data_IF_556442009449
#
_entry.id   IF_556442009449
#
_cell.length_a   1.000
_cell.length_b   1.000
_cell.length_c   1.000
_cell.angle_alpha   90.00
_cell.angle_beta   90.00
_cell.angle_gamma   90.00
#
_symmetry.space_group_name_H-M   'P 1'
#
loop_
_entity.id
_entity.type
_entity.pdbx_description
1 polymer ?
#
# COMPACT_ATOMS: atom_id res chain seq x y z
N UNK A 1 -21.61 -6.65 -50.25
CA UNK A 1 -21.40 -5.69 -50.63
C UNK A 1 -22.06 -4.15 -49.78
N UNK A 2 -20.71 -3.76 -49.40
CA UNK A 2 -21.04 -2.10 -49.01
C UNK A 2 -19.97 -2.00 -47.89
N UNK A 3 -18.21 -1.82 -48.61
CA UNK A 3 -17.29 -1.19 -47.78
C UNK A 3 -17.76 0.66 -47.70
N UNK A 4 -17.40 0.72 -45.71
CA UNK A 4 -17.32 1.77 -45.76
C UNK A 4 -16.02 2.52 -45.25
N UNK A 5 -15.32 3.11 -45.72
CA UNK A 5 -14.33 3.79 -45.67
C UNK A 5 -14.64 4.75 -44.18
N UNK A 6 -13.65 4.84 -43.29
CA UNK A 6 -13.37 6.31 -42.40
C UNK A 6 -12.31 6.69 -42.74
N UNK A 7 -12.57 7.92 -42.52
CA UNK A 7 -11.12 8.98 -42.89
C UNK A 7 -10.69 9.85 -41.83
N UNK A 8 -9.33 9.38 -41.80
CA UNK A 8 -9.01 9.67 -40.33
C UNK A 8 -8.88 11.01 -39.83
N UNK A 9 -9.07 11.61 -38.80
CA UNK A 9 -9.33 13.05 -38.61
C UNK A 9 -7.91 13.20 -38.20
N UNK A 10 -7.71 14.29 -37.84
CA UNK A 10 -6.40 14.84 -37.70
C UNK A 10 -5.49 15.35 -36.55
N UNK A 11 -4.17 15.29 -36.21
CA UNK A 11 -3.84 15.15 -34.80
C UNK A 11 -3.58 17.14 -34.95
N UNK A 12 -3.80 17.63 -33.73
CA UNK A 12 -3.44 18.79 -33.74
C UNK A 12 -2.23 18.58 -32.89
N UNK A 13 -0.73 18.91 -33.10
CA UNK A 13 -0.18 19.31 -32.00
C UNK A 13 -0.09 20.18 -30.81
N UNK A 14 0.15 19.89 -29.36
CA UNK A 14 0.27 20.77 -28.71
C UNK A 14 1.66 21.93 -28.42
N UNK A 15 1.24 23.14 -29.03
CA UNK A 15 2.37 24.00 -28.80
C UNK A 15 3.59 23.73 -27.68
N UNK A 16 5.02 24.02 -28.12
CA UNK A 16 5.98 24.00 -27.45
C UNK A 16 6.21 25.14 -26.61
N UNK A 17 5.26 26.21 -26.61
CA UNK A 17 5.35 27.77 -26.03
C UNK A 17 5.83 27.48 -24.26
N UNK A 18 5.41 26.37 -23.61
CA UNK A 18 5.21 26.53 -22.09
C UNK A 18 6.85 25.97 -21.17
N UNK A 19 7.77 25.95 -21.89
CA UNK A 19 9.05 25.21 -21.31
C UNK A 19 9.83 25.88 -20.94
N UNK A 20 9.87 27.22 -21.30
CA UNK A 20 10.59 28.39 -21.27
C UNK A 20 10.87 29.24 -19.62
N UNK A 21 9.25 29.08 -19.10
CA UNK A 21 9.57 30.14 -17.88
C UNK A 21 9.94 29.52 -16.26
N UNK A 22 10.15 28.38 -16.21
CA UNK A 22 11.14 27.80 -15.32
C UNK A 22 12.04 27.66 -15.53
N UNK A 23 12.75 28.39 -16.21
CA UNK A 23 14.79 28.34 -16.13
C UNK A 23 14.98 29.80 -15.27
N UNK A 24 14.78 31.20 -15.79
CA UNK A 24 14.62 32.05 -15.42
C UNK A 24 15.01 32.28 -13.69
N UNK A 25 14.44 32.15 -13.06
CA UNK A 25 14.00 31.54 -11.50
C UNK A 25 15.34 30.65 -10.87
N UNK A 26 16.00 30.15 -11.45
CA UNK A 26 17.04 29.39 -10.57
C UNK A 26 18.21 29.73 -10.62
N UNK A 27 18.80 30.76 -11.44
CA UNK A 27 19.91 31.14 -11.55
C UNK A 27 20.46 32.66 -11.07
N UNK A 28 19.06 33.09 -10.17
CA UNK A 28 19.48 34.42 -9.41
C UNK A 28 19.84 34.27 -7.97
N UNK A 29 20.15 33.21 -7.44
CA UNK A 29 19.89 32.92 -5.88
C UNK A 29 21.53 32.27 -5.50
N UNK A 30 22.12 32.29 -6.97
CA UNK A 30 24.05 31.99 -6.58
C UNK A 30 24.95 32.43 -6.64
N UNK A 31 24.81 33.95 -6.64
CA UNK A 31 25.91 35.06 -6.93
C UNK A 31 25.48 36.12 -5.00
N UNK A 32 25.56 35.63 -4.60
CA UNK A 32 26.13 35.88 -2.99
C UNK A 32 27.19 35.89 -2.50
N UNK A 33 28.36 35.86 -3.18
CA UNK A 33 29.58 35.63 -2.59
C UNK A 33 29.90 36.37 -1.35
N UNK A 34 30.53 35.19 -0.22
CA UNK A 34 30.94 36.08 1.02
C UNK A 34 31.89 37.07 0.49
N UNK A 35 31.79 38.61 0.80
CA UNK A 35 33.04 39.28 1.44
C UNK A 35 33.22 40.13 2.31
N UNK A 36 33.63 38.82 3.22
CA UNK A 36 34.44 39.70 4.11
C UNK A 36 35.37 41.02 4.45
N UNK A 37 34.61 42.46 4.52
CA UNK A 37 35.32 43.29 4.41
C UNK A 37 34.97 43.74 6.33
N UNK A 38 35.90 44.34 6.71
CA UNK A 38 36.15 44.73 7.98
C UNK A 38 35.75 46.04 7.81
N UNK A 39 34.64 46.50 8.24
CA UNK A 39 33.79 47.74 8.57
C UNK A 39 33.70 48.59 9.96
N UNK A 40 33.99 49.40 10.32
CA UNK A 40 33.96 49.71 11.92
C UNK A 40 32.89 49.72 12.17
N UNK A 41 32.74 49.83 13.33
CA UNK A 41 30.70 49.20 13.99
C UNK A 41 29.92 51.11 13.78
N UNK A 42 30.50 51.86 13.82
CA UNK A 42 29.59 53.03 12.95
C UNK A 42 29.40 52.82 11.46
N UNK A 43 29.77 52.09 10.46
CA UNK A 43 29.24 51.76 9.47
C UNK A 43 27.99 51.01 9.64
N UNK A 44 27.92 50.10 10.32
CA UNK A 44 27.29 48.93 9.98
C UNK A 44 25.95 49.71 10.69
N UNK A 45 25.40 50.53 12.29
CA UNK A 45 24.31 50.76 12.23
C UNK A 45 23.76 52.16 11.50
N UNK A 46 24.61 52.82 10.88
CA UNK A 46 23.74 53.60 10.51
C UNK A 46 23.58 53.67 8.88
N UNK A 47 24.21 53.09 8.13
CA UNK A 47 24.09 52.53 6.48
C UNK A 47 23.88 51.35 6.11
N UNK A 48 24.37 50.39 7.06
CA UNK A 48 23.86 49.03 6.70
C UNK A 48 22.62 48.47 7.57
N UNK A 49 22.58 48.57 8.28
CA UNK A 49 20.91 48.53 9.20
C UNK A 49 20.02 48.60 8.61
N UNK A 50 19.56 49.64 8.52
CA UNK A 50 18.09 50.13 7.46
C UNK A 50 18.20 49.57 6.56
N UNK A 51 19.38 49.15 5.59
CA UNK A 51 19.01 48.21 4.21
C UNK A 51 18.92 47.18 4.48
N UNK A 52 20.06 46.35 5.57
CA UNK A 52 18.94 45.18 6.21
C UNK A 52 17.11 44.76 6.43
N UNK A 53 17.08 45.83 7.06
CA UNK A 53 15.66 45.86 7.93
C UNK A 53 14.99 45.75 6.61
N UNK A 54 15.25 46.85 5.81
CA UNK A 54 13.93 47.31 4.42
C UNK A 54 14.31 46.15 3.07
N UNK A 55 15.20 45.30 3.26
CA UNK A 55 15.76 44.13 2.63
C UNK A 55 15.05 43.05 3.39
N UNK A 56 14.89 42.86 4.49
CA UNK A 56 14.26 41.62 5.17
C UNK A 56 12.50 41.99 5.35
N UNK A 57 12.26 43.35 5.11
CA UNK A 57 10.72 43.31 5.17
C UNK A 57 10.50 43.25 3.73
N UNK A 58 11.29 43.45 2.54
CA UNK A 58 10.54 43.32 1.10
C UNK A 58 10.80 41.81 1.27
N UNK A 59 11.60 41.29 1.63
CA UNK A 59 11.83 39.77 1.30
C UNK A 59 10.78 39.21 2.00
N UNK A 60 10.22 39.34 3.25
CA UNK A 60 9.38 39.01 4.40
C UNK A 60 7.93 39.11 3.66
N UNK A 61 8.36 40.29 2.84
CA UNK A 61 6.62 40.79 2.11
C UNK A 61 6.54 39.74 0.59
N UNK A 62 7.59 39.38 0.36
CA UNK A 62 7.42 38.61 -1.11
C UNK A 62 7.13 37.26 -0.15
N UNK A 63 8.09 36.67 0.82
CA UNK A 63 7.42 35.01 1.02
C UNK A 63 6.44 35.20 1.46
N UNK A 64 5.69 36.36 1.98
CA UNK A 64 4.10 36.23 2.23
C UNK A 64 3.15 36.09 1.34
N UNK A 65 3.51 36.87 0.53
CA UNK A 65 2.95 36.95 -0.85
C UNK A 65 3.11 35.63 -1.98
N UNK A 66 4.58 35.18 -1.66
CA UNK A 66 4.43 33.20 -2.14
C UNK A 66 3.67 32.49 -1.21
N UNK A 67 3.56 32.51 0.01
CA UNK A 67 2.81 31.56 1.15
C UNK A 67 1.36 32.06 0.62
N UNK A 68 0.93 33.00 0.32
CA UNK A 68 -1.08 33.23 -0.13
C UNK A 68 -0.54 32.55 -1.19
N UNK A 69 0.04 32.63 -2.33
CA UNK A 69 -0.03 32.41 -3.58
C UNK A 69 0.01 30.15 -3.61
N UNK A 70 0.91 30.38 -2.73
CA UNK A 70 1.04 28.64 -2.64
C UNK A 70 -0.28 28.12 -1.57
N UNK A 71 -0.61 28.91 -0.97
CA UNK A 71 -1.73 28.69 -0.20
C UNK A 71 -3.12 28.37 -0.82
N UNK A 72 -3.52 29.82 -1.70
CA UNK A 72 -4.43 29.22 -2.52
C UNK A 72 -4.53 28.52 -4.01
N UNK A 73 -3.43 27.99 -4.33
CA UNK A 73 -2.74 26.92 -4.97
C UNK A 73 -3.50 25.59 -4.71
N UNK A 74 -2.58 25.21 -3.55
CA UNK A 74 -2.72 24.06 -2.45
C UNK A 74 -4.77 23.74 -2.35
N UNK A 75 -5.14 25.00 -1.82
CA UNK A 75 -6.86 24.95 -1.59
C UNK A 75 -7.34 24.87 -3.67
N UNK A 76 -6.83 25.36 -4.24
CA UNK A 76 -7.31 24.82 -5.48
C UNK A 76 -6.96 23.61 -6.18
N UNK A 77 -5.53 23.42 -5.64
CA UNK A 77 -5.60 21.85 -5.97
C UNK A 77 -6.34 20.62 -5.19
N UNK A 78 -6.54 21.50 -4.04
CA UNK A 78 -7.52 20.30 -2.71
C UNK A 78 -8.19 20.27 -3.25
N UNK A 79 -9.48 21.23 -4.00
CA UNK A 79 -10.43 21.39 -4.71
C UNK A 79 -10.88 20.45 -5.75
N UNK A 80 -9.92 20.55 -7.07
CA UNK A 80 -9.60 19.97 -7.87
C UNK A 80 -8.77 18.00 -7.51
N UNK A 81 -8.81 17.99 -6.60
CA UNK A 81 -8.21 16.74 -6.36
C UNK A 81 -9.37 16.29 -5.52
N UNK A 82 -10.39 16.70 -4.82
CA UNK A 82 -11.56 16.29 -4.18
C UNK A 82 -12.67 16.11 -5.07
N UNK A 83 -12.95 16.91 -6.26
CA UNK A 83 -13.94 17.05 -7.57
C UNK A 83 -13.09 16.13 -8.15
N UNK A 84 -11.95 15.58 -8.15
CA UNK A 84 -11.80 14.26 -9.39
C UNK A 84 -11.89 13.34 -8.08
N UNK A 85 -11.72 12.94 -7.08
CA UNK A 85 -12.20 11.83 -6.13
C UNK A 85 -13.59 12.13 -6.31
N UNK A 86 -14.08 12.76 -5.92
CA UNK A 86 -15.59 12.45 -5.96
C UNK A 86 -16.22 12.36 -7.50
N UNK A 87 -15.89 12.97 -8.95
CA UNK A 87 -16.47 11.96 -10.10
C UNK A 87 -15.70 10.52 -10.52
N UNK A 88 -14.31 10.52 -9.40
CA UNK A 88 -13.75 8.92 -9.57
C UNK A 88 -14.42 8.24 -8.78
N UNK A 89 -15.39 8.36 -8.22
CA UNK A 89 -16.34 7.64 -6.92
C UNK A 89 -17.27 7.64 -7.56
N UNK A 90 -17.84 8.30 -8.09
CA UNK A 90 -19.32 8.54 -9.22
C UNK A 90 -18.94 7.26 -10.04
N UNK A 91 -17.99 7.94 -10.92
CA UNK A 91 -17.31 6.96 -12.29
C UNK A 91 -17.71 5.03 -11.71
N UNK A 92 -16.71 5.08 -10.26
CA UNK A 92 -16.39 4.30 -9.60
C UNK A 92 -17.62 3.03 -9.33
N UNK A 93 -18.89 4.06 -8.75
CA UNK A 93 -19.62 3.73 -8.50
C UNK A 93 -21.07 3.27 -9.56
N UNK A 94 -20.86 3.69 -10.92
CA UNK A 94 -21.73 3.39 -12.24
C UNK A 94 -20.91 2.56 -12.97
N UNK A 95 -19.51 2.22 -12.75
CA UNK A 95 -18.98 1.03 -13.61
C UNK A 95 -19.03 0.16 -12.43
N UNK A 96 -19.25 -0.28 -11.00
CA UNK A 96 -19.86 -0.94 -10.36
C UNK A 96 -20.87 -1.67 -10.54
N UNK A 97 -21.79 -0.44 -10.70
CA UNK A 97 -23.44 -0.93 -11.28
C UNK A 97 -23.12 -1.18 -12.37
N UNK A 98 -22.76 -1.11 -13.41
CA UNK A 98 -23.11 -1.40 -14.88
C UNK A 98 -21.90 -2.76 -15.00
N UNK A 99 -21.02 -2.89 -13.89
CA UNK A 99 -20.67 -4.51 -13.91
C UNK A 99 -21.40 -5.30 -13.05
N UNK A 100 -22.07 -4.68 -12.04
CA UNK A 100 -23.22 -5.73 -10.98
C UNK A 100 -24.73 -6.04 -12.60
N UNK A 101 -24.76 -5.44 -13.05
CA UNK A 101 -25.42 -5.32 -14.09
C UNK A 101 -25.63 -6.11 -15.19
N UNK A 102 -24.12 -6.10 -16.08
CA UNK A 102 -23.69 -6.91 -16.45
C UNK A 102 -23.54 -7.82 -16.37
N UNK A 103 -23.22 -8.42 -15.07
CA UNK A 103 -22.77 -9.63 -14.01
C UNK A 103 -24.50 -10.68 -14.10
N UNK A 104 -25.53 -9.40 -13.70
CA UNK A 104 -26.55 -9.51 -13.86
C UNK A 104 -27.57 -10.73 -14.42
N UNK A 105 -27.31 -9.84 -16.09
CA UNK A 105 -27.77 -9.74 -17.40
C UNK A 105 -26.52 -10.99 -17.69
N UNK A 106 -25.70 -11.07 -17.33
CA UNK A 106 -24.58 -12.22 -18.12
C UNK A 106 -25.25 -13.78 -16.95
N UNK A 107 -25.52 -13.62 -15.72
CA UNK A 107 -26.55 -14.53 -15.07
C UNK A 107 -27.69 -15.30 -15.54
N UNK A 108 -28.53 -13.79 -15.61
CA UNK A 108 -29.73 -14.27 -16.20
C UNK A 108 -29.78 -15.18 -17.70
N UNK A 109 -29.10 -14.35 -18.51
CA UNK A 109 -28.36 -14.61 -19.77
C UNK A 109 -28.09 -16.44 -19.84
N UNK A 110 -27.25 -16.47 -18.49
CA UNK A 110 -26.59 -18.09 -18.28
C UNK A 110 -27.63 -18.87 -17.71
N UNK A 111 -28.30 -18.64 -16.98
CA UNK A 111 -29.86 -18.89 -16.27
C UNK A 111 -30.69 -19.91 -17.48
N UNK A 112 -30.90 -19.01 -18.62
CA UNK A 112 -32.02 -18.61 -19.28
C UNK A 112 -31.36 -20.10 -20.60
N UNK A 113 -29.84 -19.84 -20.85
CA UNK A 113 -29.13 -20.85 -21.62
C UNK A 113 -29.27 -22.04 -21.25
N UNK A 114 -28.81 -22.00 -20.10
CA UNK A 114 -28.75 -23.68 -18.75
C UNK A 114 -29.83 -24.05 -18.73
N UNK A 115 -31.34 -23.15 -18.81
CA UNK A 115 -32.64 -23.77 -18.95
C UNK A 115 -33.09 -24.31 -20.27
N UNK A 116 -32.31 -24.10 -21.01
CA UNK A 116 -32.57 -24.12 -22.58
C UNK A 116 -31.69 -25.23 -22.92
N UNK A 117 -30.80 -25.66 -22.47
CA UNK A 117 -29.90 -26.69 -22.00
C UNK A 117 -29.93 -27.63 -21.66
N UNK A 118 -30.70 -27.28 -20.36
CA UNK A 118 -31.06 -28.84 -19.15
C UNK A 118 -32.54 -29.21 -19.73
N UNK A 119 -33.04 -28.28 -20.70
CA UNK A 119 -34.57 -28.93 -21.51
C UNK A 119 -33.77 -29.21 -22.76
N UNK A 120 -32.54 -29.57 -23.62
CA UNK A 120 -32.67 -30.08 -24.99
C UNK A 120 -31.53 -31.20 -24.20
N UNK A 121 -30.72 -30.96 -23.03
CA UNK A 121 -29.74 -32.10 -22.39
C UNK A 121 -30.85 -33.34 -21.91
N UNK A 122 -31.91 -33.09 -20.99
CA UNK A 122 -32.44 -34.14 -20.46
C UNK A 122 -32.95 -34.86 -21.95
N UNK A 123 -33.64 -34.49 -23.07
CA UNK A 123 -33.97 -35.06 -24.10
C UNK A 123 -32.58 -35.68 -24.39
N UNK A 124 -31.39 -35.55 -24.31
CA UNK A 124 -30.31 -36.27 -24.85
C UNK A 124 -29.35 -36.91 -23.69
N UNK A 125 -29.63 -36.51 -22.88
CA UNK A 125 -28.97 -37.10 -21.50
C UNK A 125 -29.04 -38.41 -21.08
N UNK A 126 -30.68 -38.74 -21.36
CA UNK A 126 -31.01 -40.63 -21.37
C UNK A 126 -30.27 -41.19 -22.22
N UNK A 127 -29.67 -40.83 -23.12
CA UNK A 127 -28.58 -41.63 -23.98
C UNK A 127 -27.34 -41.76 -23.71
N UNK A 128 -26.65 -40.61 -22.92
CA UNK A 128 -25.41 -40.49 -22.77
C UNK A 128 -24.44 -40.23 -21.43
N UNK A 129 -25.78 -40.22 -20.28
CA UNK A 129 -25.13 -39.93 -18.86
C UNK A 129 -24.59 -40.51 -18.16
N UNK A 130 -24.29 -41.45 -18.60
CA UNK A 130 -23.18 -42.73 -17.52
C UNK A 130 -21.74 -43.07 -18.36
N UNK A 131 -21.26 -42.30 -19.19
CA UNK A 131 -19.85 -42.75 -18.99
C UNK A 131 -19.09 -41.11 -18.63
N UNK A 132 -18.76 -41.85 -17.56
CA UNK A 132 -18.00 -41.01 -16.23
C UNK A 132 -16.36 -40.31 -16.97
N UNK A 133 -15.88 -40.70 -18.14
CA UNK A 133 -14.86 -40.37 -18.30
C UNK A 133 -15.09 -38.59 -19.51
N UNK A 134 -16.35 -38.29 -19.93
CA UNK A 134 -16.26 -37.30 -20.86
C UNK A 134 -17.04 -35.65 -20.23
N UNK A 135 -17.42 -35.93 -19.18
CA UNK A 135 -18.55 -34.93 -18.74
C UNK A 135 -17.95 -34.37 -17.70
N UNK A 136 -16.61 -34.35 -16.74
CA UNK A 136 -16.49 -34.00 -15.33
C UNK A 136 -15.21 -32.73 -15.66
N UNK A 137 -15.01 -32.04 -16.60
CA UNK A 137 -14.21 -31.59 -17.10
C UNK A 137 -12.59 -31.85 -16.50
N UNK A 138 -11.52 -31.45 -16.07
CA UNK A 138 -9.89 -31.69 -15.72
C UNK A 138 -9.76 -32.19 -14.23
N UNK A 139 -9.72 -32.65 -13.71
CA UNK A 139 -9.08 -33.34 -12.17
C UNK A 139 -10.46 -32.84 -11.46
N UNK A 140 -11.92 -32.64 -11.13
CA UNK A 140 -12.78 -31.75 -10.81
C UNK A 140 -12.33 -31.93 -8.98
N UNK A 141 -12.35 -32.91 -8.32
CA UNK A 141 -11.79 -32.88 -6.77
C UNK A 141 -10.06 -32.68 -6.73
N UNK A 142 -9.57 -32.49 -7.40
CA UNK A 142 -8.45 -31.95 -7.18
C UNK A 142 -8.43 -30.42 -7.02
N UNK A 143 -8.93 -29.86 -8.21
CA UNK A 143 -9.35 -28.22 -8.28
C UNK A 143 -9.92 -28.15 -7.50
N UNK A 144 -11.31 -28.85 -6.59
CA UNK A 144 -11.82 -28.24 -5.87
C UNK A 144 -11.52 -27.91 -4.58
N UNK A 145 -10.40 -29.20 -4.36
CA UNK A 145 -9.77 -29.23 -3.12
C UNK A 145 -8.92 -28.06 -2.98
N UNK A 146 -7.83 -27.49 -4.00
CA UNK A 146 -7.79 -26.46 -3.73
C UNK A 146 -8.14 -25.05 -3.73
N UNK A 147 -8.90 -25.47 -4.57
CA UNK A 147 -9.84 -23.95 -4.20
C UNK A 147 -10.14 -23.78 -2.87
N UNK A 148 -10.81 -24.69 -2.42
CA UNK A 148 -11.19 -24.67 -0.44
C UNK A 148 -10.18 -24.30 0.16
N UNK A 149 -8.77 -25.12 -0.23
CA UNK A 149 -7.86 -24.61 0.65
C UNK A 149 -7.85 -23.16 0.06
N UNK A 150 -7.96 -22.39 -0.70
CA UNK A 150 -7.69 -20.74 -1.03
C UNK A 150 -8.67 -20.28 -0.03
N UNK A 151 -9.95 -20.66 -0.26
CA UNK A 151 -10.87 -19.84 0.33
C UNK A 151 -11.00 -19.99 1.84
N UNK A 152 -10.58 -21.13 2.25
CA UNK A 152 -10.26 -21.34 3.90
C UNK A 152 -9.28 -20.38 4.30
N UNK A 153 -7.98 -20.48 3.86
CA UNK A 153 -6.99 -19.82 4.54
C UNK A 153 -7.23 -18.10 3.93
N UNK A 154 -7.70 -17.55 2.80
CA UNK A 154 -8.28 -16.21 2.62
C UNK A 154 -9.47 -15.94 3.89
N UNK A 155 -10.23 -17.02 4.37
CA UNK A 155 -11.09 -16.65 5.63
C UNK A 155 -9.96 -16.20 7.06
N UNK A 156 -9.61 -17.14 7.16
CA UNK A 156 -8.47 -17.19 8.48
C UNK A 156 -7.43 -15.94 7.97
N UNK A 157 -6.76 -15.16 7.07
CA UNK A 157 -6.44 -14.60 7.05
C UNK A 157 -6.34 -13.35 7.29
N UNK A 158 -7.50 -13.03 7.47
CA UNK A 158 -7.81 -11.83 8.56
C UNK A 158 -7.79 -11.11 9.82
N UNK A 159 -7.81 -12.79 10.46
CA UNK A 159 -7.68 -13.11 11.95
C UNK A 159 -6.21 -12.96 12.02
N UNK A 160 -5.35 -13.77 11.07
CA UNK A 160 -3.68 -14.12 11.29
C UNK A 160 -3.07 -12.78 11.30
N UNK A 161 -4.07 -11.99 10.02
CA UNK A 161 -3.24 -10.22 10.00
C UNK A 161 -3.18 -9.51 11.19
N UNK A 162 -4.33 -9.31 11.88
CA UNK A 162 -4.62 -8.58 13.07
C UNK A 162 -3.77 -8.79 14.54
N UNK A 163 -3.57 -10.19 14.63
CA UNK A 163 -2.79 -11.15 15.52
C UNK A 163 -1.02 -10.58 15.03
N UNK A 164 -0.67 -10.89 14.16
CA UNK A 164 0.64 -10.86 13.55
C UNK A 164 1.03 -9.04 13.23
N UNK A 165 0.33 -8.25 13.20
CA UNK A 165 0.29 -7.12 13.56
C UNK A 165 0.63 -6.71 15.27
N UNK A 166 -0.22 -7.23 15.95
CA UNK A 166 0.10 -6.89 17.50
C UNK A 166 1.27 -7.50 17.87
N UNK A 167 1.43 -8.57 17.23
CA UNK A 167 2.69 -9.85 18.42
C UNK A 167 3.79 -9.63 17.72
N UNK A 168 4.02 -9.35 16.34
CA UNK A 168 4.95 -9.85 16.15
C UNK A 168 5.87 -7.91 15.62
N UNK A 169 4.84 -7.07 15.42
CA UNK A 169 5.57 -5.89 15.48
C UNK A 169 5.53 -5.08 16.54
N UNK A 170 6.83 -4.30 16.76
CA UNK A 170 7.42 -3.89 17.98
C UNK A 170 6.70 -2.66 18.04
N UNK A 171 6.34 -1.84 16.84
CA UNK A 171 5.89 -0.45 16.90
C UNK A 171 4.16 -0.54 16.86
N UNK A 172 3.60 -1.82 16.97
CA UNK A 172 1.97 -1.84 16.75
C UNK A 172 1.29 -0.90 17.70
N UNK A 173 0.03 -0.84 16.74
CA UNK A 173 -0.34 0.39 17.25
C UNK A 173 -1.35 0.16 18.53
N UNK A 174 -1.14 0.80 19.33
CA UNK A 174 -1.83 1.07 20.94
C UNK A 174 -0.44 -0.15 21.71
N UNK A 175 0.74 -0.52 21.25
CA UNK A 175 1.95 -1.01 22.22
C UNK A 175 2.59 0.10 22.57
N UNK A 176 3.22 0.30 23.86
CA UNK A 176 3.69 0.84 24.55
C UNK A 176 4.63 -0.18 25.08
N UNK A 177 6.24 0.19 25.08
CA UNK A 177 7.27 -0.63 25.50
C UNK A 177 8.30 0.09 25.72
N UNK A 178 9.34 -0.04 26.29
CA UNK A 178 10.36 0.09 26.30
C UNK A 178 11.45 0.12 25.31
N UNK A 179 11.99 1.22 24.62
CA UNK A 179 12.55 1.51 23.28
C UNK A 179 13.91 1.15 23.39
N UNK A 180 14.40 1.19 24.54
CA UNK A 180 15.89 0.78 24.33
C UNK A 180 15.87 -1.05 24.25
N UNK A 181 15.21 -1.69 24.95
CA UNK A 181 14.72 -3.00 24.99
C UNK A 181 14.62 -3.55 23.39
N UNK A 182 13.19 -2.34 22.92
CA UNK A 182 13.15 -2.76 21.65
C UNK A 182 13.73 -2.40 20.62
N UNK A 183 15.09 -1.63 21.15
CA UNK A 183 16.15 -1.35 19.79
C UNK A 183 16.96 -2.75 20.06
N UNK A 184 17.56 -3.63 21.02
CA UNK A 184 18.35 -4.21 21.14
C UNK A 184 17.52 -5.86 21.07
N UNK A 185 16.69 -5.95 20.56
CA UNK A 185 15.84 -6.81 20.18
C UNK A 185 15.97 -6.76 18.62
N UNK A 186 15.46 -5.43 17.44
CA UNK A 186 15.55 -5.48 16.63
C UNK A 186 16.83 -5.19 16.24
N UNK A 187 17.97 -4.88 16.71
CA UNK A 187 19.38 -5.30 16.32
C UNK A 187 19.57 -7.12 16.42
N UNK A 188 19.35 -7.56 17.43
CA UNK A 188 19.33 -8.78 17.70
C UNK A 188 18.62 -9.85 15.84
N UNK A 189 17.23 -9.17 16.03
CA UNK A 189 16.70 -9.57 15.03
C UNK A 189 16.75 -9.74 13.34
N UNK A 190 17.98 -8.65 13.56
CA UNK A 190 18.76 -8.78 12.47
C UNK A 190 19.69 -9.06 11.83
N UNK A 191 20.47 -9.85 12.98
CA UNK A 191 22.05 -10.12 13.32
C UNK A 191 22.16 -11.70 12.14
N UNK A 192 20.95 -12.52 11.91
CA UNK A 192 21.12 -12.89 10.96
C UNK A 192 21.13 -12.68 9.37
N UNK A 193 20.84 -11.38 9.42
CA UNK A 193 20.81 -10.93 7.60
C UNK A 193 21.73 -9.60 7.61
N UNK A 194 22.94 -9.73 8.54
CA UNK A 194 24.04 -8.94 8.19
C UNK A 194 24.50 -8.92 6.67
N UNK A 195 25.00 -7.98 6.08
CA UNK A 195 25.91 -7.96 5.12
C UNK A 195 27.11 -8.17 5.05
N UNK A 196 27.76 -8.06 4.50
CA UNK A 196 29.59 -8.32 4.13
C UNK A 196 29.73 -6.67 4.53
N UNK A 197 29.47 -5.98 3.77
CA UNK A 197 29.48 -3.71 4.53
C UNK A 197 29.36 -4.00 5.37
N UNK A 198 28.48 -4.51 6.44
CA UNK A 198 28.09 -4.14 7.55
C UNK A 198 28.83 -4.83 8.57
N UNK A 199 29.83 -5.97 8.38
CA UNK A 199 30.94 -6.55 8.81
C UNK A 199 32.40 -5.62 8.72
N UNK A 200 32.67 -5.22 7.57
CA UNK A 200 33.39 -4.54 7.36
C UNK A 200 33.50 -3.33 7.91
N UNK A 201 32.48 -2.51 7.91
CA UNK A 201 32.13 -1.51 9.23
C UNK A 201 31.74 -1.72 10.53
N UNK A 202 31.95 -3.08 11.13
CA UNK A 202 32.02 -3.49 12.57
C UNK A 202 30.74 -2.97 13.01
N UNK A 203 29.32 -2.97 11.97
CA UNK A 203 27.90 -3.22 12.73
C UNK A 203 27.68 -4.60 13.16
N UNK A 204 28.59 -5.71 12.44
CA UNK A 204 28.08 -6.75 12.69
C UNK A 204 29.46 -7.90 13.17
N UNK A 205 29.14 -9.14 13.83
CA UNK A 205 30.21 -9.68 13.91
C UNK A 205 30.53 -10.73 12.32
N UNK A 206 29.77 -10.84 11.71
CA UNK A 206 29.90 -12.11 10.72
C UNK A 206 28.41 -11.93 10.00
N UNK A 207 29.21 -12.61 8.43
CA UNK A 207 27.81 -12.40 7.57
C UNK A 207 26.65 -13.15 8.14
N UNK A 208 25.35 -13.12 8.04
CA UNK A 208 24.32 -13.63 8.15
C UNK A 208 23.97 -14.94 6.93
N UNK A 209 23.19 -15.88 7.40
CA UNK A 209 22.70 -16.66 6.68
C UNK A 209 21.83 -16.02 5.17
N UNK A 210 21.30 -15.22 5.19
CA UNK A 210 20.56 -14.54 4.25
C UNK A 210 21.22 -12.36 4.19
N UNK A 211 21.99 -12.62 3.64
CA UNK A 211 22.85 -11.41 3.96
C UNK A 211 21.34 -10.21 2.97
N UNK A 212 20.84 -9.48 3.80
CA UNK A 212 20.38 -8.06 3.09
C UNK A 212 18.85 -8.36 3.40
N UNK A 213 18.52 -9.80 3.73
CA UNK A 213 17.07 -10.13 3.53
C UNK A 213 15.77 -8.85 4.32
N UNK A 214 16.47 -9.30 5.45
CA UNK A 214 15.59 -7.68 6.41
C UNK A 214 15.72 -6.37 5.84
N UNK A 215 16.52 -6.02 4.33
CA UNK A 215 16.15 -4.84 4.39
C UNK A 215 15.44 -4.72 2.58
N UNK A 216 15.41 -5.47 1.94
CA UNK A 216 15.03 -6.11 0.93
C UNK A 216 13.54 -6.60 0.58
N UNK A 217 12.97 -5.20 0.05
CA UNK A 217 11.74 -5.16 0.28
C UNK A 217 11.36 -6.76 -1.11
N UNK A 218 12.36 -7.11 -1.95
CA UNK A 218 11.93 -8.70 -2.88
C UNK A 218 11.93 -9.42 -1.70
N UNK A 219 12.32 -9.77 -1.06
CA UNK A 219 12.06 -10.62 0.18
C UNK A 219 10.60 -10.95 0.80
N UNK A 220 9.64 -10.43 0.57
CA UNK A 220 8.18 -10.43 1.06
C UNK A 220 7.64 -10.86 -0.20
N UNK A 221 8.12 -11.12 -1.52
CA UNK A 221 7.32 -11.81 -2.26
C UNK A 221 7.62 -13.07 -2.51
N UNK A 222 9.26 -13.65 -1.66
CA UNK A 222 9.51 -14.80 -1.69
C UNK A 222 8.35 -16.04 -1.02
N UNK A 223 8.37 -16.98 -1.31
CA UNK A 223 7.42 -17.88 -0.49
C UNK A 223 8.62 -18.55 0.61
N UNK A 224 8.32 -18.45 1.60
CA UNK A 224 8.38 -19.27 2.93
C UNK A 224 7.50 -19.81 3.78
N UNK A 225 8.30 -20.70 4.54
CA UNK A 225 7.44 -21.23 5.69
C UNK A 225 7.46 -20.62 7.00
N UNK A 226 6.72 -20.99 8.06
CA UNK A 226 6.78 -20.31 9.01
C UNK A 226 7.88 -21.12 9.99
N UNK A 227 8.53 -20.69 10.66
CA UNK A 227 9.78 -20.90 11.19
C UNK A 227 11.10 -21.03 10.12
N UNK A 228 10.58 -20.54 8.91
CA UNK A 228 12.00 -20.42 7.86
C UNK A 228 12.58 -18.87 8.52
N UNK A 229 14.16 -18.60 8.16
CA UNK A 229 14.75 -17.52 7.90
C UNK A 229 14.32 -16.41 7.39
N UNK A 230 13.90 -16.95 6.09
CA UNK A 230 13.46 -16.35 5.21
C UNK A 230 11.59 -15.55 5.96
N UNK A 231 10.77 -16.26 6.41
CA UNK A 231 9.85 -15.51 7.06
C UNK A 231 10.40 -14.55 8.76
N UNK A 232 11.71 -15.11 8.61
CA UNK A 232 12.04 -14.34 10.04
C UNK A 232 12.94 -12.99 9.70
N UNK A 233 13.21 -13.05 8.04
CA UNK A 233 14.08 -11.61 7.44
C UNK A 233 12.19 -10.90 7.20
N UNK A 234 11.14 -11.73 6.68
CA UNK A 234 9.91 -10.33 6.54
C UNK A 234 9.18 -9.75 7.57
N UNK A 235 9.12 -10.58 8.84
CA UNK A 235 9.35 -10.07 9.93
C UNK A 235 10.01 -8.66 10.81
N UNK A 236 11.63 -9.18 10.45
CA UNK A 236 12.70 -8.43 10.31
C UNK A 236 12.35 -6.78 9.82
N UNK A 237 12.01 -6.71 8.57
CA UNK A 237 11.53 -5.88 7.82
C UNK A 237 10.60 -4.79 7.92
N UNK A 238 9.42 -5.68 8.49
CA UNK A 238 8.40 -4.76 8.50
C UNK A 238 8.74 -4.35 10.06
N UNK A 239 9.82 -4.44 10.60
CA UNK A 239 10.11 -3.97 11.94
C UNK A 239 10.88 -2.86 11.87
N UNK A 240 11.88 -2.84 10.66
CA UNK A 240 13.22 -1.88 10.30
C UNK A 240 12.14 -0.93 9.92
N UNK A 241 11.18 -0.74 9.19
CA UNK A 241 10.22 -0.01 8.58
C UNK A 241 9.21 0.61 9.59
N UNK A 242 8.70 -0.09 10.54
CA UNK A 242 7.64 0.30 11.47
C UNK A 242 8.46 1.10 12.90
N UNK A 243 9.82 1.15 12.78
CA UNK A 243 10.75 1.61 13.74
C UNK A 243 10.70 1.27 15.11
N UNK A 244 10.79 2.30 15.97
CA UNK A 244 11.08 1.60 17.72
C UNK A 244 9.51 2.26 18.34
N UNK A 245 8.69 1.69 19.02
CA UNK A 245 7.75 1.67 20.11
C UNK A 245 7.88 2.79 20.31
N UNK A 246 6.36 3.56 21.24
CA UNK A 246 6.63 4.61 21.71
C UNK A 246 6.61 4.34 23.38
N UNK A 247 7.17 5.02 23.69
CA UNK A 247 7.49 4.67 25.58
C UNK A 247 6.58 4.59 26.11
N UNK A 248 6.21 4.09 27.49
CA UNK A 248 4.84 3.67 28.17
C UNK A 248 5.58 5.14 28.87
N UNK A 249 4.28 5.55 29.36
CA UNK A 249 3.77 7.19 30.70
C UNK A 249 4.57 6.48 32.02
N UNK A 250 4.64 6.45 33.05
CA UNK A 250 4.90 6.33 34.11
C UNK A 250 3.79 6.21 34.20
N UNK A 251 3.23 5.51 35.49
CA UNK A 251 1.72 5.23 35.82
C UNK A 251 1.57 6.52 37.27
N UNK A 252 2.46 7.13 37.65
CA UNK A 252 2.67 8.00 38.30
C UNK A 252 1.65 9.38 37.71
N UNK A 253 2.61 9.60 36.35
CA UNK A 253 1.99 10.60 35.81
C UNK A 253 0.53 10.54 34.51
N UNK A 254 -0.28 9.33 34.86
CA UNK A 254 -0.87 8.97 34.06
C UNK A 254 -2.28 9.61 34.36
N UNK A 255 -2.09 10.53 34.68
CA UNK A 255 -3.39 11.44 35.34
C UNK A 255 -3.38 12.76 34.74
N UNK A 256 -2.18 13.05 34.62
CA UNK A 256 -1.58 14.80 33.88
C UNK A 256 -2.08 15.04 32.63
N UNK A 257 -2.24 16.14 32.48
CA UNK A 257 -2.70 16.63 31.08
C UNK A 257 -2.13 16.70 30.02
N UNK A 258 -0.08 16.46 30.63
CA UNK A 258 0.69 16.09 29.67
C UNK A 258 0.85 14.70 28.94
N UNK A 259 0.31 13.56 29.68
CA UNK A 259 -0.24 12.40 29.67
C UNK A 259 -1.19 11.80 28.66
N UNK A 260 -2.54 12.71 29.12
CA UNK A 260 -3.59 12.49 28.00
C UNK A 260 -3.34 13.57 26.73
N UNK A 261 -2.41 14.57 26.90
CA UNK A 261 -2.12 15.22 25.18
C UNK A 261 -1.22 13.91 24.57
N UNK A 262 0.20 13.39 24.87
CA UNK A 262 0.93 12.43 24.60
C UNK A 262 0.08 10.64 24.02
N UNK A 263 -1.04 10.61 24.81
CA UNK A 263 -1.91 9.95 24.69
C UNK A 263 -2.64 10.00 23.30
N UNK A 264 -3.11 10.78 23.06
CA UNK A 264 -3.92 11.71 21.63
C UNK A 264 -2.59 11.38 20.86
N UNK A 265 -1.60 12.39 20.92
CA UNK A 265 -0.27 12.19 19.69
C UNK A 265 -0.15 11.01 19.41
N UNK A 266 -0.24 9.89 20.13
CA UNK A 266 0.00 8.44 19.90
C UNK A 266 -1.25 7.61 19.30
N UNK A 267 -2.21 7.50 19.71
CA UNK A 267 -3.47 7.32 18.73
C UNK A 267 -3.78 7.97 17.71
N UNK A 268 -3.86 8.93 16.95
CA UNK A 268 -3.11 9.82 16.21
C UNK A 268 -2.00 9.15 15.02
N UNK A 269 -1.45 9.37 15.63
CA UNK A 269 0.16 8.05 14.82
C UNK A 269 -0.21 6.85 14.77
N UNK A 270 -0.88 6.25 15.89
CA UNK A 270 -1.35 4.61 15.65
C UNK A 270 -2.08 4.77 14.29
N UNK A 271 -3.32 5.40 14.31
CA UNK A 271 -4.21 5.32 13.52
C UNK A 271 -3.64 5.59 11.55
N UNK A 272 -2.27 6.77 11.60
CA UNK A 272 -2.10 6.68 10.61
C UNK A 272 -1.24 5.37 9.81
N UNK A 273 -0.35 5.24 11.04
CA UNK A 273 0.55 4.26 10.55
C UNK A 273 -0.04 2.42 10.26
N UNK A 274 -0.99 2.62 11.03
CA UNK A 274 -2.16 1.42 10.99
C UNK A 274 -2.08 0.46 9.38
N UNK A 275 -2.39 1.13 8.42
CA UNK A 275 -2.96 0.81 7.14
C UNK A 275 -1.67 0.23 6.48
N UNK A 276 -0.49 0.93 6.65
CA UNK A 276 0.70 0.50 6.03
C UNK A 276 1.09 -0.72 6.51
N UNK A 277 0.98 -0.77 8.36
CA UNK A 277 1.33 -1.75 8.46
C UNK A 277 0.41 -3.01 8.12
N UNK A 278 -0.49 -3.01 8.37
CA UNK A 278 -1.63 -3.64 7.75
C UNK A 278 -1.51 -4.33 6.60
N UNK A 279 -0.85 -3.59 5.58
CA UNK A 279 -0.54 -3.98 4.28
C UNK A 279 0.99 -4.90 4.01
N UNK A 280 1.82 -4.44 4.69
CA UNK A 280 2.93 -4.88 4.78
C UNK A 280 2.95 -6.45 5.67
N UNK A 281 1.62 -6.83 6.86
CA UNK A 281 1.66 -7.94 7.14
C UNK A 281 0.65 -9.31 6.38
N UNK A 282 -0.26 -8.36 5.35
CA UNK A 282 -1.40 -8.75 4.97
C UNK A 282 0.10 -9.63 3.41
N UNK A 283 1.03 -8.59 3.04
CA UNK A 283 1.92 -9.12 1.70
C UNK A 283 2.88 -10.23 2.75
N UNK A 284 3.12 -10.20 3.84
CA UNK A 284 3.88 -10.96 4.19
C UNK A 284 3.13 -12.90 4.32
N UNK A 285 1.82 -12.88 5.12
CA UNK A 285 1.33 -13.66 5.07
C UNK A 285 1.03 -14.32 4.17
N UNK A 286 0.99 -13.41 2.97
CA UNK A 286 0.37 -14.26 1.49
C UNK A 286 1.49 -14.78 1.08
N UNK A 287 2.73 -14.41 1.34
CA UNK A 287 3.89 -15.61 0.93
C UNK A 287 4.63 -16.27 1.50
N UNK A 288 4.14 -16.33 2.99
CA UNK A 288 4.32 -17.17 4.07
C UNK A 288 2.77 -18.39 4.58
N UNK A 289 3.81 -19.95 3.73
CA UNK A 289 2.94 -20.74 4.81
C UNK A 289 2.91 -21.05 5.79
N UNK A 290 1.96 -21.89 6.66
CA UNK A 290 1.94 -22.32 8.00
C UNK A 290 1.14 -23.63 8.18
N UNK A 291 1.32 -23.91 9.54
CA UNK A 291 0.47 -24.98 9.90
C UNK A 291 -1.00 -24.86 9.84
N UNK A 292 -1.50 -26.08 9.49
CA UNK A 292 -3.07 -26.19 9.11
C UNK A 292 -3.73 -26.75 10.54
N UNK A 293 -5.22 -26.09 10.70
CA UNK A 293 -5.85 -26.40 12.19
C UNK A 293 -5.65 -28.65 12.04
N UNK A 294 -5.73 -28.95 10.96
CA UNK A 294 -5.87 -30.74 10.60
C UNK A 294 -4.86 -31.30 10.45
N UNK A 295 -3.85 -30.66 10.67
CA UNK A 295 -2.23 -31.33 10.41
C UNK A 295 -1.62 -31.24 9.31
N UNK A 296 -0.99 -30.73 8.36
CA UNK A 296 -0.50 -30.33 7.50
C UNK A 296 0.20 -29.43 7.70
N UNK A 297 1.51 -29.18 6.65
CA UNK A 297 1.92 -27.62 6.25
C UNK A 297 1.42 -27.47 4.35
N UNK A 298 0.11 -26.20 4.74
CA UNK A 298 -0.09 -25.74 3.71
C UNK A 298 0.83 -24.39 3.24
N UNK A 299 0.90 -24.53 1.71
CA UNK A 299 2.17 -23.57 1.07
C UNK A 299 0.91 -22.32 0.92
N UNK A 300 1.99 -21.31 1.35
CA UNK A 300 1.38 -19.84 0.62
C UNK A 300 0.23 -19.89 0.16
N UNK A 301 -0.54 -18.41 0.54
CA UNK A 301 -1.69 -18.47 -0.35
C UNK A 301 -1.20 -17.92 -2.09
N UNK A 302 -0.56 -17.08 -1.74
CA UNK A 302 -0.05 -16.61 -3.02
C UNK A 302 0.48 -17.31 -4.39
N UNK A 303 1.50 -18.56 -3.75
CA UNK A 303 1.75 -19.66 -4.42
C UNK A 303 0.59 -20.65 -5.03
N UNK A 304 -0.50 -20.66 -4.27
CA UNK A 304 -1.77 -21.83 -4.25
C UNK A 304 -2.56 -21.09 -5.42
N UNK A 305 -2.46 -19.27 -5.63
CA UNK A 305 -3.03 -18.45 -6.70
C UNK A 305 -2.08 -18.63 -7.87
N UNK A 306 -1.07 -18.43 -7.42
CA UNK A 306 0.21 -18.87 -8.87
C UNK A 306 -0.20 -20.36 -9.49
N UNK A 307 -0.50 -21.33 -8.81
CA UNK A 307 -0.81 -22.64 -9.10
C UNK A 307 -1.89 -22.67 -9.95
N UNK A 308 -2.88 -22.27 -9.55
CA UNK A 308 -4.31 -22.26 -10.10
C UNK A 308 -4.25 -21.47 -11.42
N UNK A 309 -3.20 -20.14 -11.45
CA UNK A 309 -3.08 -19.70 -12.60
C UNK A 309 -2.51 -20.52 -13.66
N UNK A 310 -1.39 -20.81 -13.64
CA UNK A 310 -0.28 -21.45 -14.16
C UNK A 310 -0.98 -22.90 -15.06
N UNK A 311 -2.01 -23.63 -14.19
CA UNK A 311 -2.96 -24.34 -15.12
C UNK A 311 -3.37 -24.04 -16.26
N UNK A 312 -3.67 -22.87 -16.44
CA UNK A 312 -4.61 -22.57 -17.40
C UNK A 312 -3.72 -21.45 -18.09
N UNK A 313 -2.45 -20.80 -17.53
CA UNK A 313 -1.57 -20.10 -18.42
C UNK A 313 -0.69 -20.65 -19.09
N UNK A 314 -0.29 -21.45 -19.23
CA UNK A 314 0.59 -22.63 -20.59
C UNK A 314 2.08 -22.50 -20.05
N UNK A 315 2.65 -21.97 -18.71
CA UNK A 315 3.83 -22.33 -17.93
C UNK A 315 4.11 -23.47 -17.12
N UNK A 316 3.16 -24.52 -17.42
CA UNK A 316 3.52 -25.83 -15.96
C UNK A 316 2.98 -27.21 -16.60
N UNK A 317 3.85 -27.82 -16.63
CA UNK A 317 3.72 -29.87 -16.54
C UNK A 317 2.04 -29.71 -16.47
N UNK A 318 1.28 -29.12 -15.59
CA UNK A 318 -0.01 -29.71 -15.52
C UNK A 318 -1.02 -28.78 -16.67
N UNK A 319 -0.95 -27.28 -17.00
CA UNK A 319 -1.79 -27.13 -17.98
C UNK A 319 -0.89 -27.89 -19.41
N UNK A 320 0.04 -29.03 -19.41
CA UNK A 320 0.29 -29.90 -20.59
C UNK A 320 -0.86 -30.93 -20.24
N UNK A 321 -0.85 -31.41 -19.10
CA UNK A 321 -1.94 -32.62 -18.77
C UNK A 321 -3.25 -32.31 -19.13
N UNK A 322 -3.83 -30.88 -18.37
CA UNK A 322 -4.89 -29.63 -18.97
C UNK A 322 -5.12 -29.46 -20.25
N UNK A 323 -4.51 -29.08 -21.03
CA UNK A 323 -5.02 -29.01 -22.20
C UNK A 323 -4.96 -30.63 -23.09
N UNK A 324 -4.57 -31.48 -22.43
CA UNK A 324 -4.43 -32.97 -23.11
C UNK A 324 -6.06 -33.45 -22.79
N UNK A 325 -6.13 -33.55 -21.42
CA UNK A 325 -7.93 -33.86 -21.09
C UNK A 325 -9.25 -32.85 -21.83
N UNK A 326 -8.17 -31.60 -21.75
CA UNK A 326 -9.42 -30.65 -22.45
C UNK A 326 -9.59 -31.00 -24.16
N UNK A 327 -8.70 -31.89 -24.72
CA UNK A 327 -8.83 -31.90 -26.29
C UNK A 327 -9.66 -33.27 -26.22
N UNK A 328 -9.96 -34.15 -25.32
CA UNK A 328 -10.87 -35.35 -25.57
C UNK A 328 -12.45 -34.88 -24.46
N UNK A 329 -12.44 -33.52 -24.22
CA UNK A 329 -13.76 -33.84 -23.55
C UNK A 329 -15.01 -33.46 -24.49
N UNK A 330 -15.91 -33.75 -23.67
CA UNK A 330 -17.18 -33.17 -24.62
C UNK A 330 -17.74 -31.80 -24.41
N UNK A 331 -18.42 -30.99 -24.58
CA UNK A 331 -19.29 -30.01 -24.78
C UNK A 331 -19.30 -29.69 -23.27
N UNK A 332 -20.04 -30.20 -22.30
CA UNK A 332 -20.16 -30.26 -21.03
C UNK A 332 -18.73 -30.08 -19.96
N UNK A 333 -17.94 -31.12 -20.82
CA UNK A 333 -16.60 -30.92 -19.79
C UNK A 333 -15.87 -29.51 -20.06
N UNK A 334 -16.32 -28.73 -21.54
CA UNK A 334 -15.36 -27.71 -21.57
C UNK A 334 -16.13 -26.31 -21.23
N UNK A 335 -17.49 -26.79 -21.14
CA UNK A 335 -18.34 -25.65 -20.50
C UNK A 335 -17.99 -25.65 -18.97
N UNK A 336 -17.88 -26.95 -17.90
CA UNK A 336 -17.24 -27.02 -16.43
C UNK A 336 -15.85 -26.37 -16.70
N UNK A 337 -15.06 -26.52 -17.48
CA UNK A 337 -13.98 -25.97 -17.50
C UNK A 337 -13.95 -24.22 -17.89
N UNK A 338 -15.06 -23.88 -18.47
CA UNK A 338 -15.13 -22.08 -18.86
C UNK A 338 -14.99 -21.61 -17.76
N UNK A 339 -16.38 -22.91 -16.85
CA UNK A 339 -17.35 -21.81 -15.96
C UNK A 339 -15.93 -21.95 -14.48
N UNK A 340 -15.20 -22.83 -14.52
CA UNK A 340 -13.77 -22.57 -13.77
C UNK A 340 -12.84 -21.47 -13.42
N UNK A 341 -12.74 -21.31 -15.36
CA UNK A 341 -11.56 -20.29 -15.55
C UNK A 341 -12.33 -19.09 -15.11
N UNK A 342 -14.04 -18.77 -15.02
CA UNK A 342 -14.45 -17.77 -15.06
C UNK A 342 -14.36 -17.29 -13.78
N UNK A 343 -14.62 -18.43 -12.88
CA UNK A 343 -14.56 -18.31 -11.46
C UNK A 343 -13.30 -17.82 -11.12
N UNK A 344 -11.97 -18.34 -11.30
CA UNK A 344 -10.90 -17.61 -11.34
C UNK A 344 -10.65 -16.66 -11.48
N UNK A 345 -11.04 -16.17 -12.75
CA UNK A 345 -10.75 -14.63 -13.14
C UNK A 345 -11.51 -13.60 -12.50
N UNK A 346 -12.92 -13.93 -11.38
CA UNK A 346 -13.46 -13.54 -10.92
C UNK A 346 -12.92 -13.11 -9.27
N UNK A 347 -12.39 -14.42 -8.75
CA UNK A 347 -11.51 -14.12 -7.73
C UNK A 347 -10.49 -13.68 -7.39
N UNK A 348 -9.55 -13.37 -8.68
CA UNK A 348 -8.24 -12.65 -9.11
C UNK A 348 -9.24 -11.16 -8.96
N UNK A 349 -10.10 -10.65 -9.46
CA UNK A 349 -10.56 -9.46 -10.06
C UNK A 349 -10.91 -9.02 -8.38
N UNK A 350 -11.42 -10.13 -7.48
CA UNK A 350 -11.69 -9.55 -6.37
C UNK A 350 -10.66 -8.99 -5.84
N UNK A 351 -9.81 -10.16 -5.97
CA UNK A 351 -8.12 -9.55 -5.25
C UNK A 351 -7.86 -8.33 -5.96
N UNK A 352 -8.08 -8.24 -6.69
CA UNK A 352 -7.42 -6.49 -7.67
C UNK A 352 -8.17 -5.71 -6.65
N UNK A 353 -9.14 -5.27 -6.67
CA UNK A 353 -10.40 -5.07 -6.04
C UNK A 353 -9.89 -4.34 -4.51
N UNK A 354 -9.74 -5.52 -3.46
CA UNK A 354 -8.91 -5.33 -2.04
C UNK A 354 -7.94 -4.44 -2.22
N UNK A 355 -6.96 -5.15 -3.53
CA UNK A 355 -5.76 -4.51 -3.78
C UNK A 355 -5.51 -2.73 -3.49
N UNK A 356 -7.09 -2.31 -4.50
CA UNK A 356 -7.27 -0.86 -4.79
C UNK A 356 -7.52 -0.45 -3.76
N UNK A 357 -8.50 -1.21 -2.86
CA UNK A 357 -9.07 -0.25 -1.41
C UNK A 357 -7.91 -0.09 -0.80
N UNK A 358 -6.90 -0.90 -0.27
CA UNK A 358 -5.61 -0.61 0.32
C UNK A 358 -4.53 0.38 -0.04
N UNK A 359 -4.55 0.22 -1.69
CA UNK A 359 -3.62 1.46 -1.78
C UNK A 359 -4.65 2.60 -1.55
N UNK A 360 -5.78 2.79 -1.76
CA UNK A 360 -6.84 4.13 -1.19
C UNK A 360 -6.91 4.06 0.45
N UNK A 361 -6.98 3.25 0.92
CA UNK A 361 -6.55 3.60 2.65
C UNK A 361 -4.99 4.44 2.48
N UNK A 362 -3.86 3.55 2.25
CA UNK A 362 -2.31 4.21 2.21
C UNK A 362 -2.55 5.43 1.89
N UNK A 363 -2.70 5.67 1.13
CA UNK A 363 -3.09 7.83 0.39
C UNK A 363 -3.74 8.25 1.00
N UNK A 364 -4.84 7.69 2.04
CA UNK A 364 -5.71 8.43 2.97
C UNK A 364 -5.10 9.09 3.90
N UNK A 365 -4.12 7.49 4.43
CA UNK A 365 -3.44 8.08 5.63
C UNK A 365 -2.08 9.12 5.52
N UNK A 366 -1.26 8.90 4.01
CA UNK A 366 -0.92 9.90 3.92
C UNK A 366 -0.84 11.58 3.80
N UNK A 367 -2.10 11.46 2.82
CA UNK A 367 -3.07 12.81 3.02
C UNK A 367 -3.32 13.04 4.37
N UNK A 368 -3.44 12.46 5.35
CA UNK A 368 -4.11 12.48 6.52
C UNK A 368 -2.62 12.80 7.31
N UNK A 369 -1.77 12.65 7.23
CA UNK A 369 -0.49 13.03 7.69
C UNK A 369 -0.05 14.05 7.48
N UNK A 370 0.40 14.50 6.06
CA UNK A 370 0.54 15.67 5.70
C UNK A 370 -0.39 16.87 6.08
N UNK A 371 -1.70 16.86 5.90
CA UNK A 371 -2.23 17.59 6.68
C UNK A 371 -2.31 17.72 8.06
N UNK A 372 -2.06 16.96 8.55
CA UNK A 372 -1.79 16.55 10.03
C UNK A 372 -0.29 17.20 10.55
N UNK A 373 0.36 17.18 9.88
CA UNK A 373 1.75 17.99 9.92
C UNK A 373 1.85 19.29 9.66
N UNK A 374 0.94 19.66 8.79
CA UNK A 374 0.55 20.91 8.43
C UNK A 374 0.11 22.14 9.85
N UNK A 375 -1.31 21.15 10.22
CA UNK A 375 -1.90 22.00 11.36
C UNK A 375 -1.07 21.62 13.00
N UNK A 376 -0.39 20.71 12.63
CA UNK A 376 0.22 20.69 14.18
C UNK A 376 1.74 21.64 14.26
N UNK A 377 2.43 21.88 12.96
CA UNK A 377 3.24 23.12 12.68
C UNK A 377 3.08 24.29 13.15
N UNK A 378 1.17 24.55 12.72
CA UNK A 378 0.42 26.32 12.75
C UNK A 378 0.74 26.17 14.81
N UNK A 379 -0.22 24.76 15.26
CA UNK A 379 -0.64 24.50 16.49
C UNK A 379 0.94 25.07 17.59
N UNK A 380 1.56 24.62 16.89
CA UNK A 380 3.11 24.64 17.73
C UNK A 380 3.26 25.80 17.76
N UNK A 381 3.57 26.55 16.57
CA UNK A 381 3.88 27.98 16.45
C UNK A 381 3.46 28.76 17.30
N UNK A 382 1.76 28.72 16.94
CA UNK A 382 0.90 29.77 18.00
C UNK A 382 0.98 29.23 19.58
N UNK A 383 1.08 28.05 19.82
CA UNK A 383 1.62 27.79 21.18
C UNK A 383 2.29 28.33 21.95
N UNK A 384 4.17 28.24 21.07
CA UNK A 384 4.87 29.02 21.29
C UNK A 384 4.68 30.18 21.34
N UNK A 385 4.10 31.03 20.32
CA UNK A 385 3.57 32.71 20.57
C UNK A 385 3.05 32.58 21.58
N UNK A 386 2.46 32.01 22.25
CA UNK A 386 1.32 31.91 23.27
C UNK A 386 2.11 32.35 24.71
N UNK A 387 3.22 31.20 24.73
CA UNK A 387 3.86 30.84 25.70
C UNK A 387 5.14 32.47 25.78
N UNK A 388 5.61 32.79 25.15
CA UNK A 388 6.76 34.17 24.93
C UNK A 388 5.49 34.97 25.38
N UNK A 389 4.57 35.51 24.66
CA UNK A 389 3.09 36.63 25.52
C UNK A 389 2.93 36.68 26.91
N UNK A 390 2.90 35.47 27.64
CA UNK A 390 2.69 34.96 29.09
C UNK A 390 3.86 35.16 29.73
N UNK A 391 5.00 35.14 29.07
CA UNK A 391 6.42 35.07 29.80
C UNK A 391 6.62 36.46 29.73
N UNK A 392 6.56 37.10 29.01
CA UNK A 392 6.32 38.33 28.82
C UNK A 392 5.93 39.41 29.56
N UNK A 393 4.39 38.83 29.85
CA UNK A 393 3.68 39.44 30.64
C UNK A 393 4.01 39.04 32.39
N UNK A 394 4.18 38.21 32.85
CA UNK A 394 4.81 38.20 33.54
C UNK A 394 6.14 38.77 34.76
N UNK A 395 7.34 38.66 32.90
CA UNK A 395 8.42 39.76 33.21
C UNK A 395 7.84 41.15 33.40
N UNK A 396 6.83 41.97 33.73
CA UNK A 396 6.56 43.19 33.65
C UNK A 396 5.47 43.21 34.69
N UNK A 397 5.30 42.32 36.18
CA UNK A 397 4.68 42.43 36.82
C UNK A 397 5.85 42.23 38.18
#
# INVERSE_FOLDING_TARGET
MTKRKMKPSGKTAPSEARRWRGAVVVTTLLTCGVAYAYCPPQYVNEWVAPYFVQATQTLNGQINAVDTMLSEQLNLNSERLTSAVAVLTKQKAVAANQVADASRNTAQQTATALNVLAQTERVKAARFDFGAEFGQGYAPCRVYAARRVISEQDAEQGLRRRQAVMQEVYAAPGRYADPIAAQHQLIADNAPFCTQDQVDSGLCKSVGEIPGASLSFSTMFQPSMEGERLNDAKVAFVNNIAGLPDGPVPKTAASTPAAAAYSLAKSRKDAVISPALTTFKELQLEYSGGEVEHGGTSLPLGVHFRNEVNRYAGNSPEHTDWAKVMSSQNERGALVELLKVKALNLAIQERQYRQYERMEANLAALVAMEVGDTELGRLQTNAAQRASRQSAAEAVR
#
